data_IF_269797946370
#
_entry.id   IF_269797946370
#
_cell.length_a   1.000
_cell.length_b   1.000
_cell.length_c   1.000
_cell.angle_alpha   90.00
_cell.angle_beta   90.00
_cell.angle_gamma   90.00
#
_symmetry.space_group_name_H-M   'P 1'
#
loop_
_entity.id
_entity.type
_entity.pdbx_description
1 polymer ?
#
# COMPACT_ATOMS: atom_id res chain seq x y z
N UNK A 1 -26.65 9.66 -6.74
CA UNK A 1 -26.76 8.81 -5.81
C UNK A 1 -25.67 8.34 -5.63
N UNK A 2 -25.28 7.10 -6.59
CA UNK A 2 -24.02 6.76 -5.98
C UNK A 2 -22.82 7.50 -5.73
N UNK A 3 -22.39 8.55 -6.34
CA UNK A 3 -21.27 9.74 -6.16
C UNK A 3 -21.70 10.42 -4.88
N UNK A 4 -22.03 11.30 -4.84
CA UNK A 4 -22.24 12.64 -3.88
C UNK A 4 -23.21 11.93 -2.78
N UNK A 5 -24.28 11.11 -3.09
CA UNK A 5 -25.56 10.35 -2.46
C UNK A 5 -25.02 9.77 -1.27
N UNK A 6 -23.83 8.85 -1.62
CA UNK A 6 -23.41 7.85 -0.76
C UNK A 6 -22.24 8.95 0.00
N UNK A 7 -21.24 9.14 -0.87
CA UNK A 7 -20.54 9.86 0.15
C UNK A 7 -20.56 10.89 1.48
N UNK A 8 -22.39 11.03 1.36
CA UNK A 8 -22.88 12.12 2.39
C UNK A 8 -23.28 11.05 3.44
N UNK A 9 -24.01 10.19 3.37
CA UNK A 9 -24.08 8.27 4.19
C UNK A 9 -23.26 8.00 4.81
N UNK A 10 -22.44 7.28 3.89
CA UNK A 10 -21.16 6.37 4.43
C UNK A 10 -20.24 6.68 4.45
N UNK A 11 -19.86 7.78 3.75
CA UNK A 11 -18.04 8.73 3.73
C UNK A 11 -17.63 7.89 2.37
N UNK A 12 -18.30 7.35 2.20
CA UNK A 12 -17.71 6.47 0.48
C UNK A 12 -18.13 6.99 -0.38
N UNK A 13 -17.58 6.73 -2.12
CA UNK A 13 -18.55 7.26 -3.15
C UNK A 13 -17.99 6.41 -4.31
N UNK A 14 -18.82 6.14 -5.15
CA UNK A 14 -18.05 5.21 -6.81
C UNK A 14 -18.24 6.28 -7.90
N UNK A 15 -17.61 6.12 -8.67
CA UNK A 15 -17.41 6.93 -9.99
C UNK A 15 -16.79 6.21 -10.61
N UNK A 16 -17.23 6.92 -12.22
CA UNK A 16 -17.10 6.21 -13.08
C UNK A 16 -16.23 6.75 -14.54
N UNK A 17 -15.37 6.38 -14.42
CA UNK A 17 -14.21 7.14 -15.79
C UNK A 17 -13.99 6.11 -16.77
N UNK A 18 -13.86 6.74 -18.02
CA UNK A 18 -13.14 6.20 -19.48
C UNK A 18 -12.16 5.39 -19.53
N UNK A 19 -10.68 6.37 -18.40
CA UNK A 19 -9.49 6.57 -18.77
C UNK A 19 -9.36 5.75 -17.30
N UNK A 20 -8.02 4.72 -17.61
CA UNK A 20 -7.48 4.29 -16.16
C UNK A 20 -6.80 5.39 -15.59
N UNK A 21 -6.16 6.31 -15.84
CA UNK A 21 -5.56 7.71 -15.55
C UNK A 21 -6.45 8.36 -14.30
N UNK A 22 -7.46 8.68 -15.06
CA UNK A 22 -8.67 9.17 -14.41
C UNK A 22 -8.82 8.71 -13.22
N UNK A 23 -8.86 7.31 -13.29
CA UNK A 23 -9.28 6.71 -12.18
C UNK A 23 -8.30 6.64 -10.64
N UNK A 24 -7.06 6.92 -11.17
CA UNK A 24 -5.75 6.55 -10.00
C UNK A 24 -5.48 7.92 -9.81
N UNK A 25 -5.88 8.68 -10.45
CA UNK A 25 -5.56 10.30 -10.58
C UNK A 25 -6.61 11.07 -9.20
N UNK A 26 -8.10 10.89 -9.80
CA UNK A 26 -9.20 11.30 -8.76
C UNK A 26 -8.95 10.18 -7.26
N UNK A 27 -8.65 9.14 -7.34
CA UNK A 27 -8.46 8.00 -6.27
C UNK A 27 -7.23 8.74 -5.23
N UNK A 28 -6.00 9.32 -6.37
CA UNK A 28 -5.73 9.49 -4.72
C UNK A 28 -5.47 11.19 -4.53
N UNK A 29 -6.03 12.01 -5.53
CA UNK A 29 -6.86 13.23 -4.64
C UNK A 29 -7.70 13.38 -3.70
N UNK A 30 -8.69 11.96 -3.49
CA UNK A 30 -9.53 11.79 -2.57
C UNK A 30 -9.35 11.22 -1.25
N UNK A 31 -7.75 10.59 -1.15
CA UNK A 31 -7.11 9.78 -0.45
C UNK A 31 -6.22 11.12 0.28
N UNK A 32 -5.69 11.63 -0.08
CA UNK A 32 -4.82 13.32 0.21
C UNK A 32 -5.87 14.15 0.99
N UNK A 33 -7.31 14.52 0.33
CA UNK A 33 -8.22 15.32 1.17
C UNK A 33 -8.55 14.38 2.56
N UNK A 34 -9.02 13.23 2.29
CA UNK A 34 -9.06 12.31 3.67
C UNK A 34 -8.16 12.36 4.54
N UNK A 35 -6.74 12.39 4.26
CA UNK A 35 -5.63 12.18 5.00
C UNK A 35 -5.49 13.62 5.63
N UNK A 36 -5.89 14.70 5.21
CA UNK A 36 -5.85 16.21 5.47
C UNK A 36 -7.12 16.60 6.94
N UNK A 37 -8.74 15.95 6.14
CA UNK A 37 -9.51 15.74 7.03
C UNK A 37 -8.91 15.39 8.13
N UNK A 38 -8.34 14.38 8.65
CA UNK A 38 -8.09 13.04 9.25
C UNK A 38 -6.57 13.71 10.05
N UNK A 39 -5.78 14.95 10.18
CA UNK A 39 -4.91 15.20 10.59
C UNK A 39 -3.74 14.46 10.51
N UNK A 40 -3.59 13.70 9.30
CA UNK A 40 -2.49 12.67 9.21
C UNK A 40 -1.24 13.06 7.93
N UNK A 41 -0.42 13.20 8.25
CA UNK A 41 1.02 13.61 7.63
C UNK A 41 0.45 13.89 5.93
N UNK A 42 1.39 14.55 5.44
CA UNK A 42 1.19 14.27 3.79
C UNK A 42 2.07 12.74 3.45
N UNK A 43 1.78 12.44 2.75
CA UNK A 43 2.15 11.10 1.98
C UNK A 43 3.76 10.95 1.25
N UNK A 44 4.19 10.75 1.99
CA UNK A 44 5.93 10.57 1.57
C UNK A 44 6.24 9.24 1.21
N UNK A 45 6.41 8.81 0.58
CA UNK A 45 7.27 7.73 -0.51
C UNK A 45 8.00 6.48 0.10
N UNK A 46 9.04 7.76 1.05
CA UNK A 46 10.58 7.38 1.32
C UNK A 46 10.33 6.94 2.99
N UNK A 47 9.07 7.43 3.39
CA UNK A 47 8.48 7.50 5.09
C UNK A 47 8.83 6.09 5.79
N UNK A 48 8.31 5.02 5.10
CA UNK A 48 7.89 4.07 5.22
C UNK A 48 9.24 3.12 4.76
N UNK A 49 9.77 1.75 5.36
CA UNK A 49 10.29 1.15 4.63
C UNK A 49 10.46 0.39 3.44
N UNK A 50 11.23 -0.56 2.79
CA UNK A 50 10.64 -1.00 1.57
C UNK A 50 10.31 -2.55 2.33
N UNK A 51 9.31 -2.72 0.98
CA UNK A 51 8.47 -3.90 1.71
C UNK A 51 9.00 -5.22 1.84
N UNK A 52 8.54 -5.82 2.74
CA UNK A 52 8.55 -6.54 3.77
C UNK A 52 8.80 -8.59 3.24
N UNK A 53 8.02 -8.24 1.73
CA UNK A 53 8.37 -8.94 0.51
C UNK A 53 9.50 -9.17 -0.22
N UNK A 54 10.65 -7.90 -0.22
CA UNK A 54 11.63 -7.96 -0.84
C UNK A 54 12.42 -8.81 0.03
N UNK A 55 13.08 -9.02 1.62
CA UNK A 55 13.89 -9.64 2.32
C UNK A 55 13.46 -10.82 2.26
N UNK A 56 12.00 -11.82 1.67
CA UNK A 56 11.39 -13.19 2.00
C UNK A 56 11.87 -13.86 0.19
N UNK A 57 11.89 -13.20 -0.77
CA UNK A 57 12.25 -13.61 -2.18
C UNK A 57 14.09 -14.46 -2.04
N UNK A 58 15.27 -14.16 -0.74
CA UNK A 58 15.74 -13.92 -0.54
C UNK A 58 15.96 -15.87 0.34
N UNK A 59 14.54 -15.53 1.19
CA UNK A 59 14.06 -16.67 2.48
C UNK A 59 13.63 -18.03 1.82
N UNK A 60 12.84 -17.55 0.43
CA UNK A 60 12.81 -18.76 -0.82
C UNK A 60 13.50 -19.47 -1.50
N UNK A 61 14.14 -18.34 -1.88
CA UNK A 61 15.50 -18.89 -2.97
C UNK A 61 16.48 -20.09 -2.05
N UNK A 62 16.23 -20.32 -0.68
CA UNK A 62 17.42 -21.05 0.16
C UNK A 62 16.11 -21.99 -0.07
N UNK A 63 16.87 -23.23 -0.38
CA UNK A 63 15.73 -24.97 -0.25
C UNK A 63 15.24 -24.56 1.51
N UNK A 64 14.32 -25.28 1.30
CA UNK A 64 13.01 -25.47 2.94
C UNK A 64 13.81 -25.92 3.95
N UNK A 65 14.73 -27.26 3.28
CA UNK A 65 15.35 -27.96 4.78
C UNK A 65 16.94 -27.06 5.28
N UNK A 66 17.28 -26.06 4.23
CA UNK A 66 18.18 -24.96 4.91
C UNK A 66 17.80 -23.85 5.53
N UNK A 67 15.98 -23.59 5.56
CA UNK A 67 15.67 -22.57 6.50
C UNK A 67 15.75 -22.72 7.81
N UNK A 68 16.20 -21.15 8.16
CA UNK A 68 15.73 -20.92 9.64
C UNK A 68 14.43 -20.76 9.96
N UNK A 69 13.69 -21.64 11.10
CA UNK A 69 12.40 -21.69 11.02
C UNK A 69 12.42 -20.57 12.10
N UNK A 70 13.03 -20.01 12.71
CA UNK A 70 12.86 -18.61 13.81
C UNK A 70 13.72 -17.22 13.55
N UNK A 71 14.49 -16.88 12.67
CA UNK A 71 15.12 -15.60 12.04
C UNK A 71 15.55 -16.04 10.46
N UNK A 72 14.97 -14.78 9.68
CA UNK A 72 15.25 -14.35 8.67
C UNK A 72 17.02 -13.49 8.59
N UNK A 73 17.12 -13.11 9.95
CA UNK A 73 18.52 -11.86 9.81
C UNK A 73 19.47 -13.27 9.56
N UNK A 74 19.29 -14.29 9.44
CA UNK A 74 20.11 -15.53 9.43
C UNK A 74 21.04 -15.43 8.18
N UNK A 75 19.94 -15.39 6.91
CA UNK A 75 20.70 -15.11 6.07
C UNK A 75 21.08 -13.70 4.82
N UNK A 76 21.10 -12.42 5.68
CA UNK A 76 21.61 -11.21 5.32
C UNK A 76 23.07 -11.43 5.31
N UNK A 77 24.14 -12.41 5.65
CA UNK A 77 25.62 -12.26 5.58
C UNK A 77 26.29 -13.25 4.11
N UNK A 78 25.14 -13.34 3.21
CA UNK A 78 25.34 -14.18 2.17
C UNK A 78 25.24 -13.45 0.41
N UNK A 79 25.61 -12.44 0.90
CA UNK A 79 25.73 -11.05 -0.23
C UNK A 79 26.88 -10.95 -0.36
#
# INVERSE_FOLDING_TARGET
LISEGWEKKVGGKMEFHKKWEDIVANSLEHIDKKRADLGLAEYDPDRFGQSGDVPLEAFFATPPEERNLYSRKAYVEVA
#
